data_IF_811587572363
#
_entry.id   IF_811587572363
#
_cell.length_a   1.000
_cell.length_b   1.000
_cell.length_c   1.000
_cell.angle_alpha   90.00
_cell.angle_beta   90.00
_cell.angle_gamma   90.00
#
_symmetry.space_group_name_H-M   'P 1'
#
loop_
_entity.id
_entity.type
_entity.pdbx_description
1 polymer ?
#
# COMPACT_ATOMS: atom_id res chain seq x y z
N UNK A 1 -13.15 10.44 -14.74
CA UNK A 1 -12.43 11.06 -14.83
C UNK A 1 -11.70 10.66 -13.63
N UNK A 2 -11.57 11.16 -12.75
CA UNK A 2 -11.20 11.61 -11.06
C UNK A 2 -10.61 10.19 -11.03
N UNK A 3 -11.73 9.11 -10.38
CA UNK A 3 -10.94 8.04 -9.83
C UNK A 3 -9.76 7.06 -10.43
N UNK A 4 -10.31 7.09 -11.65
CA UNK A 4 -9.52 6.46 -13.29
C UNK A 4 -7.77 7.05 -12.69
N UNK A 5 -7.88 8.18 -12.61
CA UNK A 5 -6.68 9.08 -12.26
C UNK A 5 -5.78 8.98 -10.99
N UNK A 6 -6.67 8.72 -9.83
CA UNK A 6 -6.26 8.25 -8.50
C UNK A 6 -5.58 6.56 -8.48
N UNK A 7 -6.52 5.86 -9.29
CA UNK A 7 -5.93 4.50 -9.34
C UNK A 7 -5.02 4.21 -10.17
N UNK A 8 -4.48 5.11 -11.19
CA UNK A 8 -3.03 5.02 -12.02
C UNK A 8 -2.33 5.81 -11.02
N UNK A 9 -2.48 6.68 -10.38
CA UNK A 9 -1.34 7.34 -9.27
C UNK A 9 -0.80 5.99 -8.22
N UNK A 10 -1.96 5.57 -7.40
CA UNK A 10 -1.65 4.81 -6.87
C UNK A 10 -0.89 3.43 -7.61
N UNK A 11 -1.66 2.77 -8.01
CA UNK A 11 -0.63 1.55 -9.33
C UNK A 11 0.55 2.06 -9.16
N UNK A 12 0.70 3.27 -9.95
CA UNK A 12 2.51 4.05 -10.11
C UNK A 12 3.05 3.84 -8.77
N UNK A 13 2.45 4.44 -7.59
CA UNK A 13 3.32 4.23 -6.37
C UNK A 13 3.66 2.97 -5.72
N UNK A 14 2.11 1.81 -6.11
CA UNK A 14 2.39 0.37 -5.99
C UNK A 14 3.82 -0.24 -6.50
N UNK A 15 3.54 0.24 -8.18
CA UNK A 15 4.83 -0.66 -8.76
C UNK A 15 6.13 0.16 -8.48
N UNK A 16 5.98 1.18 -8.19
CA UNK A 16 7.46 1.51 -7.61
C UNK A 16 8.16 1.05 -5.59
N UNK A 17 6.46 0.98 -5.44
CA UNK A 17 7.39 0.25 -3.92
C UNK A 17 7.60 -0.82 -3.97
N UNK A 18 7.14 -1.79 -5.01
CA UNK A 18 7.56 -2.99 -5.89
C UNK A 18 8.79 -3.13 -6.04
N UNK A 19 9.05 -2.40 -6.80
CA UNK A 19 10.62 -2.27 -7.59
C UNK A 19 11.75 -2.08 -6.49
N UNK A 20 11.41 -1.09 -5.63
CA UNK A 20 12.46 -0.78 -4.52
C UNK A 20 12.34 -2.03 -3.42
N UNK A 21 11.66 -2.80 -3.10
CA UNK A 21 11.18 -3.86 -2.21
C UNK A 21 11.98 -5.14 -3.07
N UNK A 22 11.94 -5.34 -4.41
CA UNK A 22 12.53 -6.62 -4.85
C UNK A 22 13.94 -5.95 -4.96
N UNK A 23 14.10 -5.05 -5.41
CA UNK A 23 16.00 -4.41 -6.11
C UNK A 23 16.47 -4.84 -4.09
N UNK A 24 15.84 -4.27 -3.37
CA UNK A 24 16.61 -4.24 -1.85
C UNK A 24 16.51 -5.74 -1.35
N UNK A 25 15.53 -6.42 -1.72
CA UNK A 25 15.77 -8.12 -1.41
C UNK A 25 16.85 -8.93 -1.90
N UNK A 26 16.44 -8.49 -3.15
CA UNK A 26 18.12 -9.64 -4.36
C UNK A 26 19.26 -8.66 -4.03
N UNK A 27 19.32 -7.87 -3.40
CA UNK A 27 20.88 -7.42 -3.65
C UNK A 27 21.00 -7.29 -1.91
N UNK A 28 20.49 -7.79 -0.75
CA UNK A 28 20.42 -7.77 0.52
C UNK A 28 20.63 -6.33 1.03
N UNK A 29 20.67 -5.46 0.65
CA UNK A 29 20.91 -3.67 0.82
C UNK A 29 19.89 -2.85 1.38
N UNK A 30 20.23 -2.70 2.45
CA UNK A 30 19.27 -2.44 3.10
C UNK A 30 19.26 -0.26 3.17
N UNK A 31 19.73 -0.04 2.12
CA UNK A 31 19.60 1.60 1.59
C UNK A 31 18.20 2.01 1.42
N UNK A 32 17.57 1.15 0.68
CA UNK A 32 16.19 1.45 0.40
C UNK A 32 15.36 1.37 1.49
N UNK A 33 15.31 0.95 2.86
CA UNK A 33 14.24 0.71 3.49
C UNK A 33 13.79 2.05 4.18
N UNK A 34 14.07 2.90 4.44
CA UNK A 34 13.47 4.38 4.67
C UNK A 34 12.67 5.13 3.62
N UNK A 35 13.03 4.45 2.11
CA UNK A 35 12.53 5.04 0.96
C UNK A 35 11.16 4.18 0.80
N UNK A 36 11.11 2.57 1.15
CA UNK A 36 10.01 1.89 1.29
C UNK A 36 9.31 2.20 2.31
N UNK A 37 9.36 2.41 3.18
CA UNK A 37 8.00 3.05 4.21
C UNK A 37 7.64 4.16 4.26
N UNK A 38 8.40 5.17 3.29
CA UNK A 38 7.72 6.49 3.23
C UNK A 38 6.94 6.19 2.15
N UNK A 39 7.19 4.99 1.19
CA UNK A 39 6.33 4.72 -0.38
C UNK A 39 4.94 4.39 0.72
N UNK A 40 5.18 3.34 1.10
CA UNK A 40 4.21 2.70 2.36
C UNK A 40 3.14 3.83 2.79
N UNK A 41 3.65 4.51 4.07
CA UNK A 41 2.83 5.64 4.28
C UNK A 41 1.93 6.43 3.24
N UNK A 42 2.73 6.63 2.35
CA UNK A 42 1.67 7.36 1.12
C UNK A 42 0.74 6.73 0.64
N UNK A 43 1.24 5.32 0.43
CA UNK A 43 -0.22 4.26 0.03
C UNK A 43 -1.27 4.47 0.62
N UNK A 44 -0.81 3.99 1.81
CA UNK A 44 -1.89 3.90 3.35
C UNK A 44 -2.41 5.35 2.87
N UNK A 45 -2.46 6.32 3.14
CA UNK A 45 -2.70 7.47 3.16
C UNK A 45 -3.78 7.56 2.01
N UNK A 46 -3.30 7.47 0.54
CA UNK A 46 -4.03 7.25 -0.73
C UNK A 46 -5.03 6.56 -0.77
N UNK A 47 -5.31 5.52 -0.07
CA UNK A 47 -5.87 4.34 0.65
C UNK A 47 -7.05 5.23 1.02
N UNK A 48 -6.74 5.55 2.05
CA UNK A 48 -7.76 6.58 3.22
C UNK A 48 -8.57 7.57 2.28
N UNK A 49 -7.71 8.54 1.80
CA UNK A 49 -8.10 9.44 0.63
C UNK A 49 -8.82 9.31 -0.32
N UNK A 50 -8.66 7.97 -0.72
CA UNK A 50 -9.53 7.77 -2.25
C UNK A 50 -10.74 7.12 -1.48
N UNK A 51 -10.94 6.07 -0.49
CA UNK A 51 -12.19 5.68 -0.15
C UNK A 51 -13.18 6.78 0.45
N UNK A 52 -12.39 7.67 1.52
CA UNK A 52 -13.17 8.65 1.29
C UNK A 52 -13.93 10.05 0.97
N UNK A 53 -13.28 9.86 -0.45
CA UNK A 53 -13.47 11.32 -1.26
C UNK A 53 -14.78 10.00 -2.42
N UNK A 54 -14.53 8.64 -2.42
CA UNK A 54 -15.74 7.73 -2.82
C UNK A 54 -16.84 7.73 -2.13
N UNK A 55 -16.91 7.62 -0.79
CA UNK A 55 -17.96 8.21 0.15
C UNK A 55 -18.84 8.62 -0.31
N UNK A 56 -18.26 10.18 -0.36
CA UNK A 56 -18.83 11.46 -0.73
C UNK A 56 -19.47 11.84 -1.47
N UNK A 57 -18.57 11.00 -2.67
CA UNK A 57 -19.43 10.94 -4.13
C UNK A 57 -20.46 9.67 -3.96
N UNK A 58 -21.22 8.87 -3.84
CA UNK A 58 -21.90 8.06 -3.47
C UNK A 58 -22.92 8.95 -2.63
N UNK A 59 -22.33 9.39 -1.81
CA UNK A 59 -23.21 10.41 -0.91
C UNK A 59 -23.96 11.32 -1.81
N UNK A 60 -23.59 12.03 -2.78
CA UNK A 60 -23.82 12.73 -3.47
C UNK A 60 -24.55 12.40 -5.13
N UNK A 61 -24.78 11.01 -5.30
CA UNK A 61 -25.31 10.13 -6.44
C UNK A 61 -24.81 10.22 -7.45
N UNK A 62 -23.46 10.81 -7.18
CA UNK A 62 -22.54 10.80 -8.41
C UNK A 62 -22.15 9.75 -9.13
N UNK A 63 -22.07 8.43 -8.17
CA UNK A 63 -21.76 7.01 -8.99
C UNK A 63 -22.63 6.14 -8.52
N UNK A 64 -22.75 4.90 -9.03
CA UNK A 64 -23.78 3.95 -8.83
C UNK A 64 -22.94 3.05 -7.73
N UNK A 65 -23.48 2.48 -6.97
CA UNK A 65 -23.25 1.47 -5.51
C UNK A 65 -22.52 0.48 -6.57
N UNK A 66 -22.90 -0.61 -7.51
CA UNK A 66 -21.72 -1.41 -7.87
C UNK A 66 -20.42 -0.95 -8.20
N UNK A 67 -20.28 0.62 -9.35
CA UNK A 67 -18.77 1.04 -8.76
C UNK A 67 -18.47 1.72 -8.12
N UNK A 68 -18.68 1.94 -7.31
CA UNK A 68 -18.33 1.87 -5.88
C UNK A 68 -17.68 0.69 -5.24
N UNK A 69 -18.40 -0.10 -5.34
CA UNK A 69 -17.46 -1.71 -4.56
C UNK A 69 -16.22 -1.61 -5.79
N UNK A 70 -16.79 -1.98 -7.02
CA UNK A 70 -15.47 -2.20 -7.81
C UNK A 70 -14.43 -1.42 -7.23
N UNK A 71 -14.69 -0.29 -7.04
CA UNK A 71 -13.25 1.09 -7.22
C UNK A 71 -12.80 0.35 -5.85
N UNK A 72 -13.56 0.66 -4.71
CA UNK A 72 -12.54 0.27 -3.38
C UNK A 72 -12.22 -0.83 -3.28
N UNK A 73 -12.35 -2.10 -3.53
CA UNK A 73 -11.71 -3.60 -4.05
C UNK A 73 -10.43 -3.18 -4.38
N UNK A 74 -10.64 -2.39 -5.54
CA UNK A 74 -9.36 -1.96 -6.15
C UNK A 74 -8.23 -1.42 -5.64
N UNK A 75 -8.75 -0.25 -4.58
CA UNK A 75 -8.12 0.60 -3.68
C UNK A 75 -7.41 -0.35 -2.93
N UNK A 76 -7.98 -1.25 -1.72
CA UNK A 76 -7.54 -2.25 -1.19
C UNK A 76 -6.86 -3.14 -1.75
N UNK A 77 -6.80 -3.90 -2.84
CA UNK A 77 -6.11 -4.24 -3.40
C UNK A 77 -4.62 -4.14 -3.68
N UNK A 78 -4.37 -2.49 -4.45
CA UNK A 78 -3.28 -2.07 -4.45
C UNK A 78 -2.66 -1.77 -3.48
N UNK A 79 -3.05 -1.24 -2.01
CA UNK A 79 -2.76 -1.41 -0.53
C UNK A 79 -1.88 -2.24 -0.36
N UNK A 80 -2.56 -3.79 -0.78
CA UNK A 80 -2.41 -5.03 -0.05
C UNK A 80 -0.75 -5.50 -0.56
N UNK A 81 -1.02 -5.68 -1.93
CA UNK A 81 0.43 -5.64 -2.98
C UNK A 81 1.40 -4.68 -2.42
N UNK A 82 1.05 -3.39 -2.01
CA UNK A 82 2.00 -3.06 -1.38
C UNK A 82 2.64 -3.28 -0.09
N UNK A 83 2.25 -3.75 0.95
CA UNK A 83 2.26 -4.43 2.02
C UNK A 83 2.86 -5.81 1.63
N UNK A 84 2.61 -6.38 1.29
CA UNK A 84 3.32 -7.61 0.60
C UNK A 84 4.46 -7.34 -0.12
N UNK A 85 5.04 -6.44 -0.77
CA UNK A 85 6.21 -5.57 -1.74
C UNK A 85 6.71 -5.19 0.19
N UNK A 86 6.35 -4.37 0.70
CA UNK A 86 7.16 -4.04 2.03
C UNK A 86 7.66 -5.48 2.70
N UNK A 87 6.96 -6.44 2.86
CA UNK A 87 7.20 -7.72 4.04
C UNK A 87 8.29 -8.28 2.93
N UNK A 88 8.56 -8.14 1.46
CA UNK A 88 9.38 -8.92 0.85
C UNK A 88 10.83 -7.98 1.28
N UNK A 89 10.89 -6.71 0.94
CA UNK A 89 11.82 -5.85 1.36
C UNK A 89 12.59 -6.42 3.02
N UNK A 90 11.34 -6.67 3.91
CA UNK A 90 12.01 -6.86 5.26
C UNK A 90 12.74 -8.04 5.20
N UNK A 91 12.05 -8.93 4.65
CA UNK A 91 12.61 -10.57 5.20
C UNK A 91 14.22 -10.61 4.64
N UNK A 92 14.67 -10.24 4.65
CA UNK A 92 16.24 -9.30 4.82
C UNK A 92 17.08 -9.39 6.12
N UNK A 93 15.94 -8.57 6.85
CA UNK A 93 16.37 -8.31 8.31
C UNK A 93 16.02 -9.48 9.22
N UNK A 94 17.18 -10.01 10.59
CA UNK A 94 17.21 -10.94 11.00
C UNK A 94 15.52 -10.77 12.13
N UNK A 95 15.48 -12.04 12.66
CA UNK A 95 13.72 -12.01 13.36
C UNK A 95 14.28 -11.04 14.34
N UNK A 96 13.56 -9.90 14.57
CA UNK A 96 13.42 -10.10 16.30
C UNK A 96 12.58 -10.96 17.20
N UNK A 97 13.57 -11.70 17.68
CA UNK A 97 12.73 -12.51 19.15
C UNK A 97 11.68 -11.22 19.34
N UNK A 98 10.83 -11.43 19.14
CA UNK A 98 9.32 -10.57 19.53
C UNK A 98 9.22 -10.02 21.33
N UNK A 99 9.29 -8.99 22.35
CA UNK A 99 8.77 -8.86 23.10
C UNK A 99 7.30 -9.29 23.35
N UNK A 100 7.18 -9.62 25.14
CA UNK A 100 6.08 -10.14 25.13
C UNK A 100 4.81 -9.96 24.97
N UNK A 101 4.58 -8.79 24.31
CA UNK A 101 3.25 -8.21 23.39
C UNK A 101 2.71 -8.68 22.29
N UNK A 102 3.98 -9.90 21.41
CA UNK A 102 3.09 -10.87 20.31
C UNK A 102 3.04 -9.50 19.04
N UNK A 103 3.74 -8.51 19.11
CA UNK A 103 3.85 -7.51 17.49
C UNK A 103 4.98 -8.42 16.67
N UNK A 104 5.12 -9.20 15.33
CA UNK A 104 6.08 -9.45 14.79
C UNK A 104 6.78 -8.01 14.29
N UNK A 105 7.42 -7.20 14.45
CA UNK A 105 8.03 -5.72 14.29
C UNK A 105 7.96 -5.53 12.78
N UNK A 106 8.28 -6.92 11.69
CA UNK A 106 8.42 -6.39 10.94
C UNK A 106 7.68 -6.78 9.63
N UNK A 107 6.36 -7.92 10.31
CA UNK A 107 5.01 -8.21 9.20
C UNK A 107 4.37 -6.91 9.76
N UNK A 108 4.19 -6.02 8.85
CA UNK A 108 3.00 -4.79 8.79
C UNK A 108 2.17 -5.13 8.01
N UNK A 109 1.03 -4.69 8.23
CA UNK A 109 -0.41 -5.53 8.31
C UNK A 109 -1.36 -4.74 8.35
#
# INVERSE_FOLDING_TARGET
MKEKKNLIKMYNKVIKIFDESVKTFVNNDKSNMDKINELEDIIDQMQIDYQEGHVERMAAGDCSIEAGLIFTDLVIGLERIADHAVNIAYSILPEKIGNAYGKNLYFRR
#
